data_IF_573286370518
#
_entry.id   IF_573286370518
#
_cell.length_a   1.000
_cell.length_b   1.000
_cell.length_c   1.000
_cell.angle_alpha   90.00
_cell.angle_beta   90.00
_cell.angle_gamma   90.00
#
_symmetry.space_group_name_H-M   'P 1'
#
loop_
_entity.id
_entity.type
_entity.pdbx_description
1 polymer ?
#
# COMPACT_ATOMS: atom_id res chain seq x y z
N UNK A 1 -1.63 8.41 5.71
CA UNK A 1 -2.39 9.31 4.54
C UNK A 1 -2.85 10.86 5.24
N UNK A 2 -4.28 10.66 5.67
CA UNK A 2 -4.86 12.11 6.53
C UNK A 2 -4.40 12.36 7.46
N UNK A 3 -3.92 11.17 8.68
CA UNK A 3 -3.34 11.48 9.65
C UNK A 3 -1.60 12.42 9.59
N UNK A 4 -1.10 11.75 8.65
CA UNK A 4 -0.21 12.54 8.27
C UNK A 4 0.00 13.71 7.62
N UNK A 5 -0.95 14.42 6.63
CA UNK A 5 -1.27 15.47 6.18
C UNK A 5 -1.89 16.41 7.73
N UNK A 6 -2.30 15.88 8.26
CA UNK A 6 -2.71 16.62 9.58
C UNK A 6 -1.51 17.64 10.61
N UNK A 7 -0.34 16.20 10.47
CA UNK A 7 0.44 16.53 11.65
C UNK A 7 1.80 17.52 10.88
N UNK A 8 1.87 17.56 9.52
CA UNK A 8 3.02 17.47 8.78
C UNK A 8 2.42 19.01 8.45
N UNK A 9 2.73 20.50 8.85
CA UNK A 9 2.83 21.25 8.31
C UNK A 9 4.17 22.25 7.45
N UNK A 10 4.11 21.39 6.23
CA UNK A 10 4.94 21.43 5.36
C UNK A 10 4.43 21.83 3.91
N UNK A 11 4.66 22.66 3.18
CA UNK A 11 4.42 23.38 1.98
C UNK A 11 4.72 21.74 0.81
N UNK A 12 3.59 21.01 0.65
CA UNK A 12 3.62 20.25 0.15
C UNK A 12 3.87 20.20 -1.77
N UNK A 13 5.76 19.89 -1.82
CA UNK A 13 5.85 20.44 -3.23
C UNK A 13 5.26 18.93 -4.22
N UNK A 14 4.90 19.66 -5.54
CA UNK A 14 4.37 18.87 -6.67
C UNK A 14 4.57 17.67 -6.50
N UNK A 15 5.61 17.69 -6.04
CA UNK A 15 6.22 15.73 -6.06
C UNK A 15 5.89 14.90 -4.89
N UNK A 16 5.33 15.39 -4.22
CA UNK A 16 4.85 14.97 -2.60
C UNK A 16 3.07 14.75 -2.89
N UNK A 17 2.56 15.93 -3.51
CA UNK A 17 1.18 14.98 -3.92
C UNK A 17 1.51 14.04 -5.05
N UNK A 18 2.31 14.38 -5.52
CA UNK A 18 1.82 12.85 -6.76
C UNK A 18 2.42 11.61 -5.76
N UNK A 19 3.35 12.20 -5.22
CA UNK A 19 3.92 10.45 -4.34
C UNK A 19 2.91 10.15 -3.44
N UNK A 20 1.84 11.06 -3.04
CA UNK A 20 0.18 10.49 -2.12
C UNK A 20 -0.59 9.67 -2.87
N UNK A 21 -0.39 10.43 -4.06
CA UNK A 21 -1.65 9.94 -5.61
C UNK A 21 -0.95 8.70 -6.04
N UNK A 22 0.25 8.37 -6.06
CA UNK A 22 0.39 7.23 -6.79
C UNK A 22 0.36 6.12 -5.70
N UNK A 23 0.77 6.48 -4.04
CA UNK A 23 0.56 5.26 -3.66
C UNK A 23 -1.10 5.24 -2.91
N UNK A 24 -2.11 5.87 -3.16
CA UNK A 24 -3.39 5.28 -3.31
C UNK A 24 -3.77 4.60 -4.71
N UNK A 25 -3.00 5.04 -5.47
CA UNK A 25 -3.44 3.79 -6.88
C UNK A 25 -3.18 2.54 -6.35
N UNK A 26 -1.58 2.59 -5.75
CA UNK A 26 -0.61 1.33 -5.35
C UNK A 26 -2.39 0.28 -4.15
N UNK A 27 -2.26 1.44 -3.51
CA UNK A 27 -3.60 0.56 -2.63
C UNK A 27 -4.75 0.32 -2.81
N UNK A 28 -5.30 0.89 -3.43
CA UNK A 28 -6.77 0.64 -3.90
C UNK A 28 -6.40 -0.84 -4.91
N UNK A 29 -5.30 -0.70 -5.83
CA UNK A 29 -4.98 -1.67 -6.34
C UNK A 29 -5.11 -3.12 -5.09
N UNK A 30 -4.39 -3.31 -4.29
CA UNK A 30 -4.28 -4.74 -3.29
C UNK A 30 -5.45 -4.55 -2.60
N UNK A 31 -6.22 -3.73 -2.30
CA UNK A 31 -7.58 -3.66 -1.70
C UNK A 31 -8.57 -4.55 -2.79
N UNK A 32 -8.64 -3.99 -4.23
CA UNK A 32 -9.35 -4.72 -5.28
C UNK A 32 -8.93 -6.22 -5.23
N UNK A 33 -7.66 -6.54 -5.32
CA UNK A 33 -7.36 -7.73 -5.74
C UNK A 33 -7.55 -8.94 -4.52
N UNK A 34 -7.42 -8.35 -3.32
CA UNK A 34 -7.75 -8.87 -2.24
C UNK A 34 -8.92 -9.16 -2.30
N UNK A 35 -10.32 -8.32 -2.20
CA UNK A 35 -11.46 -8.50 -2.15
C UNK A 35 -12.00 -9.55 -3.32
N UNK A 36 -11.04 -9.36 -4.40
CA UNK A 36 -11.38 -10.63 -5.56
C UNK A 36 -11.15 -12.23 -4.88
N UNK A 37 -9.47 -11.73 -4.35
CA UNK A 37 -9.61 -13.48 -3.88
C UNK A 37 -10.19 -13.82 -2.97
N UNK A 38 -10.85 -13.02 -2.03
CA UNK A 38 -11.54 -13.22 -0.75
C UNK A 38 -13.46 -13.66 -1.34
N UNK A 39 -13.19 -13.45 -2.27
CA UNK A 39 -14.65 -14.07 -3.30
C UNK A 39 -14.43 -15.15 -4.05
N UNK A 40 -13.25 -15.53 -4.52
CA UNK A 40 -13.06 -16.60 -5.18
C UNK A 40 -12.68 -18.20 -4.13
N UNK A 41 -11.97 -17.55 -2.91
CA UNK A 41 -11.94 -18.50 -2.12
C UNK A 41 -13.41 -19.04 -0.91
N UNK A 42 -14.41 -17.63 -0.73
CA UNK A 42 -15.69 -18.50 -0.71
C UNK A 42 -16.14 -18.82 -1.68
N UNK A 43 -16.29 -18.58 -2.47
CA UNK A 43 -16.77 -19.63 -4.00
C UNK A 43 -16.41 -20.87 -4.13
N UNK A 44 -14.89 -21.04 -3.93
CA UNK A 44 -14.21 -22.33 -3.50
C UNK A 44 -14.42 -23.19 -2.39
N UNK A 45 -15.95 -22.96 -1.74
CA UNK A 45 -16.38 -23.40 -0.76
C UNK A 45 -15.88 -23.09 1.02
N UNK A 46 -14.43 -22.42 0.89
CA UNK A 46 -14.00 -21.82 2.37
C UNK A 46 -15.17 -21.10 3.10
N UNK A 47 -15.45 -21.21 4.28
CA UNK A 47 -15.64 -20.23 5.32
C UNK A 47 -15.19 -18.89 5.11
N UNK A 48 -15.99 -17.87 5.08
CA UNK A 48 -15.49 -16.45 5.28
C UNK A 48 -14.32 -16.32 6.36
N UNK A 49 -14.55 -16.64 6.93
CA UNK A 49 -13.64 -16.19 8.17
C UNK A 49 -11.74 -16.38 8.05
N UNK A 50 -12.03 -17.90 7.26
CA UNK A 50 -10.72 -18.76 6.93
C UNK A 50 -10.13 -18.35 5.58
N UNK A 51 -11.20 -17.77 4.75
CA UNK A 51 -10.97 -17.44 3.00
C UNK A 51 -10.54 -15.78 3.08
N UNK A 52 -10.75 -15.01 4.69
CA UNK A 52 -10.33 -13.85 4.66
C UNK A 52 -8.73 -14.05 5.41
N UNK A 53 -8.38 -14.93 6.04
CA UNK A 53 -7.27 -15.17 6.33
C UNK A 53 -6.06 -15.84 5.62
N UNK A 54 -6.85 -17.27 5.06
CA UNK A 54 -6.09 -17.20 4.04
C UNK A 54 -5.24 -16.36 2.75
N UNK A 55 -6.38 -15.47 2.70
CA UNK A 55 -5.98 -14.79 1.04
C UNK A 55 -5.18 -13.43 1.74
N UNK A 56 -5.33 -13.33 3.10
CA UNK A 56 -4.68 -12.28 3.59
C UNK A 56 -3.58 -12.22 3.92
N UNK A 57 -2.82 -13.60 4.34
CA UNK A 57 -1.35 -14.15 4.14
C UNK A 57 -0.67 -14.51 2.87
N UNK A 58 -1.56 -14.70 2.04
CA UNK A 58 -0.53 -15.27 0.70
C UNK A 58 -0.66 -13.99 0.01
N UNK A 59 -1.28 -13.40 0.44
CA UNK A 59 -0.65 -11.64 -0.16
C UNK A 59 -0.30 -10.37 0.60
N UNK A 60 -0.14 -10.80 2.08
CA UNK A 60 1.01 -10.29 2.74
C UNK A 60 2.40 -10.34 2.39
N UNK A 61 3.06 -11.53 2.15
CA UNK A 61 4.07 -11.73 1.14
C UNK A 61 4.93 -10.96 0.05
N UNK A 62 3.83 -10.95 -1.35
CA UNK A 62 4.27 -9.67 -1.96
C UNK A 62 3.92 -8.34 -1.55
N UNK A 63 2.90 -7.85 -1.01
CA UNK A 63 2.88 -6.57 -0.78
C UNK A 63 4.10 -5.87 0.27
N UNK A 64 4.28 -7.10 1.66
CA UNK A 64 5.65 -6.56 1.92
C UNK A 64 6.73 -6.23 1.16
N UNK A 65 7.42 -7.49 0.54
CA UNK A 65 8.24 -7.11 -0.48
C UNK A 65 8.49 -5.92 -1.58
N UNK A 66 7.14 -5.80 -1.82
CA UNK A 66 7.13 -4.52 -2.42
C UNK A 66 6.83 -2.79 -1.90
N UNK A 67 6.25 -3.21 -0.54
CA UNK A 67 6.24 -2.02 0.35
C UNK A 67 7.89 -1.69 0.42
N UNK A 68 8.77 -2.57 1.05
CA UNK A 68 10.09 -2.74 1.84
C UNK A 68 11.19 -2.59 0.16
N UNK A 69 10.61 -2.91 -0.91
CA UNK A 69 11.38 -2.24 -2.20
C UNK A 69 11.22 -1.09 -2.02
N UNK A 70 10.08 -0.21 -2.19
CA UNK A 70 9.67 1.16 -2.09
C UNK A 70 10.28 1.88 -1.34
N UNK A 71 10.40 1.67 -0.01
CA UNK A 71 10.80 2.04 1.03
C UNK A 71 12.36 2.42 0.87
N UNK A 72 13.30 1.40 0.62
CA UNK A 72 14.75 1.15 0.62
C UNK A 72 15.40 1.79 -0.54
N UNK A 73 14.32 2.03 -1.71
CA UNK A 73 14.26 2.90 -3.55
C UNK A 73 13.95 4.77 -2.72
N UNK A 74 13.25 4.95 -1.85
CA UNK A 74 13.04 6.17 -1.28
C UNK A 74 13.80 6.47 -0.05
N UNK A 75 14.80 6.02 0.45
CA UNK A 75 15.83 5.84 1.35
C UNK A 75 16.80 6.98 1.12
N UNK A 76 17.19 6.74 -0.13
CA UNK A 76 18.38 7.49 -0.31
C UNK A 76 18.28 8.96 -1.10
N UNK A 77 16.59 9.40 -1.32
CA UNK A 77 16.09 10.34 -2.00
C UNK A 77 15.79 11.17 -0.47
N UNK A 78 15.78 10.73 0.75
CA UNK A 78 16.09 11.50 1.55
C UNK A 78 17.14 12.55 2.07
N UNK A 79 18.12 11.32 1.80
CA UNK A 79 19.12 12.38 1.74
C UNK A 79 19.91 13.40 0.86
N UNK A 80 18.96 13.74 0.10
CA UNK A 80 19.38 14.46 -1.47
C UNK A 80 18.94 15.92 -1.26
N UNK A 81 19.22 17.11 -1.31
CA UNK A 81 18.45 18.67 -0.40
C UNK A 81 17.94 18.74 -1.73
N UNK A 82 17.94 17.99 -2.95
CA UNK A 82 16.68 18.71 -3.91
C UNK A 82 15.79 18.04 -3.26
N UNK A 83 15.24 17.22 -2.33
CA UNK A 83 14.09 16.23 -2.35
C UNK A 83 13.72 16.94 -0.66
N UNK A 84 14.22 17.07 0.27
CA UNK A 84 14.54 17.46 1.49
C UNK A 84 13.73 18.75 1.47
#
# INVERSE_FOLDING_TARGET
VLFTLWAVDLPLGLVAQLGVLALAGVTMRNTVILVDQIRQDVAAGLSRYEAVIESTVRRFRPIVVTAAAAILALLPLLTDPFWG
#
